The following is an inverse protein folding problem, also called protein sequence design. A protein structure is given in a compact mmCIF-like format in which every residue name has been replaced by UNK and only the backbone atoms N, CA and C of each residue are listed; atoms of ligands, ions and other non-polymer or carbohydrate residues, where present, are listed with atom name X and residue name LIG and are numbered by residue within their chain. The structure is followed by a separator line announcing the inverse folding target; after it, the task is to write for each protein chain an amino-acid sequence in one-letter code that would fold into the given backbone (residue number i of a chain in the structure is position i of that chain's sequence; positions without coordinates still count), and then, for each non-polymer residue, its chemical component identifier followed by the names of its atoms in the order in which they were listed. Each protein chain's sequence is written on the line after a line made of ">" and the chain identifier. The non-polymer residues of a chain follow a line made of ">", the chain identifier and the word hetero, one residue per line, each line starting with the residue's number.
data_IF_489597220840
#
_entry.id   IF_489597220840
#
_cell.length_a   1.000
_cell.length_b   1.000
_cell.length_c   1.000
_cell.angle_alpha   90.00
_cell.angle_beta   90.00
_cell.angle_gamma   90.00
#
_symmetry.space_group_name_H-M   'P 1'
#
loop_
_entity.id
_entity.type
_entity.pdbx_description
1 polymer ?
#
# COMPACT_ATOMS: atom_id res chain seq x y z
N UNK A 1 17.55 -15.10 -8.58
CA UNK A 1 17.85 -16.15 -8.44
C UNK A 1 19.04 -17.04 -8.88
N UNK A 2 19.37 -18.19 -8.15
CA UNK A 2 20.29 -18.86 -8.20
C UNK A 2 20.13 -20.41 -9.25
N UNK A 3 20.85 -20.42 -9.88
CA UNK A 3 20.24 -21.58 -10.87
C UNK A 3 21.45 -22.04 -11.65
N UNK A 4 22.04 -23.52 -11.08
CA UNK A 4 23.37 -23.78 -11.52
C UNK A 4 24.33 -22.83 -10.94
N UNK A 5 24.32 -22.36 -9.92
CA UNK A 5 25.60 -21.61 -9.13
C UNK A 5 25.88 -20.03 -9.70
N UNK A 6 24.54 -20.27 -10.85
CA UNK A 6 24.67 -18.53 -11.59
C UNK A 6 23.36 -17.45 -10.77
N UNK A 7 23.96 -16.59 -10.47
CA UNK A 7 22.78 -15.68 -10.15
C UNK A 7 22.37 -14.78 -11.41
N UNK A 8 20.72 -15.27 -11.68
CA UNK A 8 20.28 -14.56 -12.64
C UNK A 8 19.23 -13.34 -12.14
N UNK A 9 18.99 -12.46 -12.59
CA UNK A 9 17.89 -11.22 -12.86
C UNK A 9 16.88 -11.59 -13.20
N UNK A 10 15.68 -11.56 -12.53
CA UNK A 10 14.65 -12.18 -13.03
C UNK A 10 13.43 -10.98 -13.20
N UNK A 11 13.95 -9.67 -12.59
CA UNK A 11 13.09 -8.49 -13.30
C UNK A 11 14.16 -7.36 -13.58
N UNK A 12 13.78 -6.83 -14.79
CA UNK A 12 14.55 -5.25 -15.22
C UNK A 12 14.78 -4.69 -14.14
N UNK A 13 15.94 -4.23 -14.05
CA UNK A 13 16.28 -3.02 -13.03
C UNK A 13 17.05 -2.87 -12.49
N UNK A 14 17.68 -1.75 -11.64
CA UNK A 14 18.94 -0.93 -11.06
C UNK A 14 19.68 -2.69 -10.26
N UNK A 15 21.15 -2.72 -10.57
CA UNK A 15 21.52 -3.94 -9.27
C UNK A 15 22.30 -3.11 -8.11
N UNK A 16 21.89 -3.32 -7.31
CA UNK A 16 22.15 -2.99 -5.63
C UNK A 16 22.89 -4.08 -5.25
N UNK A 17 24.05 -3.93 -5.17
CA UNK A 17 25.07 -4.58 -3.81
C UNK A 17 25.46 -3.66 -2.87
N UNK A 18 25.18 -4.78 -1.61
CA UNK A 18 25.22 -4.41 -0.70
C UNK A 18 26.73 -5.44 -0.13
N UNK A 19 27.24 -5.35 1.05
CA UNK A 19 28.16 -6.43 1.18
C UNK A 19 27.55 -7.98 1.93
N UNK A 20 26.22 -7.87 2.08
CA UNK A 20 25.80 -9.31 2.54
C UNK A 20 25.10 -9.45 1.24
N UNK A 21 24.44 -8.99 0.62
CA UNK A 21 23.34 -9.36 -0.73
C UNK A 21 23.68 -8.61 -2.23
N UNK A 22 23.41 -9.13 -3.18
CA UNK A 22 23.09 -8.55 -4.31
C UNK A 22 21.86 -8.73 -4.62
N UNK A 23 20.75 -7.57 -4.96
CA UNK A 23 19.72 -7.31 -5.09
C UNK A 23 19.26 -6.73 -6.27
N UNK A 24 18.16 -6.90 -6.87
CA UNK A 24 17.60 -5.90 -7.95
C UNK A 24 16.54 -5.06 -7.35
N UNK A 25 16.90 -3.39 -7.59
CA UNK A 25 15.89 -2.47 -8.03
C UNK A 25 14.90 -2.30 -9.18
N UNK A 26 13.57 -3.06 -8.91
CA UNK A 26 13.05 -3.30 -10.67
C UNK A 26 12.62 -2.04 -10.55
N UNK A 27 11.93 -1.62 -12.08
CA UNK A 27 11.60 -0.65 -13.08
C UNK A 27 10.23 -0.36 -12.44
N UNK A 28 9.72 -1.62 -12.62
CA UNK A 28 8.27 -2.15 -12.03
C UNK A 28 8.13 -3.47 -11.58
N UNK A 29 7.19 -3.10 -10.50
CA UNK A 29 6.83 -4.07 -9.52
C UNK A 29 5.35 -3.73 -9.40
N UNK A 30 4.57 -4.78 -9.32
CA UNK A 30 3.27 -4.79 -8.79
C UNK A 30 3.23 -5.47 -7.30
N UNK A 31 2.29 -5.44 -6.36
CA UNK A 31 2.12 -5.44 -5.07
C UNK A 31 2.43 -6.92 -4.82
N UNK A 32 3.19 -7.76 -3.98
CA UNK A 32 3.07 -9.32 -3.81
C UNK A 32 2.55 -9.22 -1.97
N UNK A 33 1.45 -9.88 -2.08
CA UNK A 33 1.02 -10.12 -0.43
C UNK A 33 2.10 -11.40 0.08
N UNK A 34 2.27 -10.54 1.62
CA UNK A 34 3.11 -11.32 2.71
C UNK A 34 2.25 -11.17 4.17
N UNK A 35 2.44 -12.30 4.25
CA UNK A 35 1.86 -12.25 5.92
C UNK A 35 2.60 -11.39 7.12
N UNK A 36 1.16 -10.57 7.13
CA UNK A 36 1.75 -9.45 8.40
C UNK A 36 1.99 -7.98 7.60
N UNK A 37 1.65 -7.71 5.96
CA UNK A 37 1.92 -6.30 5.20
C UNK A 37 0.29 -5.63 5.65
N UNK A 38 0.34 -4.69 5.98
CA UNK A 38 -0.85 -3.20 6.37
C UNK A 38 -1.44 -3.46 4.78
N UNK A 39 -2.74 -3.13 4.32
CA UNK A 39 -3.13 -3.22 3.05
C UNK A 39 -4.25 -2.18 3.31
N UNK A 40 -4.57 -1.07 2.25
CA UNK A 40 -5.95 -0.71 1.87
C UNK A 40 -6.49 -1.58 0.57
N UNK A 41 -7.41 -2.09 1.03
CA UNK A 41 -8.36 -2.89 0.59
C UNK A 41 -9.86 -2.46 0.01
N UNK A 42 -10.40 -2.15 -1.20
CA UNK A 42 -11.98 -1.51 -2.00
C UNK A 42 -12.96 -3.25 -1.75
N UNK A 43 -13.47 -3.38 -1.21
CA UNK A 43 -14.77 -4.41 -1.42
C UNK A 43 -14.90 -4.21 -2.62
N UNK A 44 -14.92 -5.13 -3.48
CA UNK A 44 -15.47 -5.66 -5.15
C UNK A 44 -16.44 -6.38 -5.16
N UNK A 45 -16.11 -7.48 -3.96
CA UNK A 45 -17.88 -8.14 -4.44
C UNK A 45 -17.91 -8.96 -2.57
N UNK A 46 -19.34 -9.01 -2.51
CA UNK A 46 -20.02 -9.55 -1.31
C UNK A 46 -20.61 -10.92 -1.56
N UNK A 47 -20.30 -12.08 -0.65
CA UNK A 47 -20.83 -13.19 -0.62
C UNK A 47 -21.64 -13.21 0.85
N UNK A 48 -22.39 -14.42 1.14
CA UNK A 48 -22.85 -14.46 2.62
C UNK A 48 -21.70 -14.96 3.37
N UNK A 49 -20.80 -15.34 3.48
CA UNK A 49 -20.09 -15.56 4.50
C UNK A 49 -18.65 -14.86 4.37
N UNK A 50 -18.14 -13.91 3.43
CA UNK A 50 -16.89 -13.52 3.07
C UNK A 50 -17.05 -11.92 2.02
N UNK A 51 -16.01 -11.34 2.02
CA UNK A 51 -15.70 -10.53 0.93
C UNK A 51 -14.69 -10.21 0.37
N UNK A 52 -14.61 -10.07 -0.99
CA UNK A 52 -13.75 -9.83 -1.96
C UNK A 52 -13.30 -8.42 -1.53
N UNK A 53 -11.64 -8.60 -1.29
CA UNK A 53 -11.14 -7.21 -1.40
C UNK A 53 -10.28 -6.89 -2.66
N UNK A 54 -10.55 -5.67 -3.35
CA UNK A 54 -8.94 -5.24 -3.98
C UNK A 54 -8.16 -4.95 -3.39
N UNK A 55 -6.71 -5.71 -3.05
CA UNK A 55 -5.71 -5.05 -2.43
C UNK A 55 -4.69 -4.42 -3.39
N UNK A 56 -4.88 -4.80 -4.58
CA UNK A 56 -3.76 -4.03 -5.99
C UNK A 56 -2.70 -5.03 -5.78
N UNK A 57 -2.83 -6.22 -5.39
CA UNK A 57 -2.19 -7.93 -5.61
C UNK A 57 -2.73 -8.31 -7.27
N UNK A 58 -2.04 -9.57 -7.98
CA UNK A 58 -2.80 -10.13 -8.90
C UNK A 58 -3.76 -10.69 -8.60
N UNK A 59 -3.80 -10.81 -7.62
CA UNK A 59 -5.49 -11.44 -7.21
C UNK A 59 -6.33 -10.69 -5.94
N UNK A 60 -7.61 -11.00 -5.76
CA UNK A 60 -8.59 -10.59 -4.75
C UNK A 60 -7.81 -10.81 -3.46
N UNK A 61 -8.16 -10.07 -2.19
CA UNK A 61 -7.94 -10.84 -0.97
C UNK A 61 -9.49 -11.47 -0.38
N UNK A 62 -9.78 -12.16 -0.07
CA UNK A 62 -10.45 -12.97 1.00
C UNK A 62 -10.84 -12.12 2.11
N UNK A 63 -11.94 -11.56 2.60
CA UNK A 63 -12.13 -11.39 4.19
C UNK A 63 -13.20 -12.32 4.75
N UNK A 64 -12.94 -13.33 5.38
CA UNK A 64 -13.88 -14.11 6.20
C UNK A 64 -14.84 -12.98 7.04
N UNK A 65 -16.06 -13.51 7.45
CA UNK A 65 -17.03 -13.07 8.42
C UNK A 65 -16.12 -12.97 9.93
N UNK A 66 -15.90 -14.17 10.13
CA UNK A 66 -14.81 -14.36 11.38
C UNK A 66 -13.82 -13.66 11.65
N UNK A 67 -13.17 -12.52 10.79
CA UNK A 67 -11.77 -11.95 10.68
C UNK A 67 -12.47 -10.50 10.21
N UNK A 68 -13.78 -10.36 9.98
CA UNK A 68 -14.20 -8.99 9.77
C UNK A 68 -14.72 -8.29 10.62
N UNK A 69 -15.11 -6.78 10.69
CA UNK A 69 -15.56 -5.96 12.01
C UNK A 69 -16.43 -6.82 12.45
N UNK A 70 -16.92 -6.45 13.49
CA UNK A 70 -17.76 -6.97 14.29
C UNK A 70 -18.29 -8.40 14.88
N UNK A 71 -18.79 -8.71 15.43
CA UNK A 71 -19.91 -9.74 15.45
C UNK A 71 -20.86 -9.87 14.69
N UNK A 72 -20.67 -9.86 13.21
CA UNK A 72 -21.56 -10.20 11.93
C UNK A 72 -22.50 -11.13 12.37
N UNK A 73 -23.52 -11.14 11.97
CA UNK A 73 -24.76 -12.28 11.74
C UNK A 73 -24.21 -12.74 10.92
N UNK A 74 -24.88 -14.10 10.39
CA UNK A 74 -24.45 -14.79 8.93
C UNK A 74 -25.95 -14.04 8.12
N UNK A 75 -25.80 -13.36 7.01
CA UNK A 75 -26.36 -12.82 5.86
C UNK A 75 -26.56 -11.58 6.35
N UNK A 76 -25.60 -10.93 7.20
CA UNK A 76 -25.67 -9.78 7.73
C UNK A 76 -24.44 -8.84 6.74
N UNK A 77 -23.47 -9.64 5.61
CA UNK A 77 -22.07 -9.33 5.53
C UNK A 77 -22.46 -8.16 4.82
N UNK A 78 -23.30 -7.72 3.91
CA UNK A 78 -23.40 -6.63 2.85
C UNK A 78 -23.90 -5.31 3.68
N UNK A 79 -23.93 -5.47 4.69
CA UNK A 79 -24.94 -4.30 6.06
C UNK A 79 -24.03 -3.75 6.36
N UNK A 80 -22.39 -4.52 6.81
CA UNK A 80 -21.66 -4.15 7.42
C UNK A 80 -20.30 -3.66 6.39
N UNK A 81 -20.43 -4.54 5.70
CA UNK A 81 -19.36 -3.58 3.94
C UNK A 81 -19.96 -4.03 3.04
N UNK A 82 -20.36 -3.06 2.11
CA UNK A 82 -20.58 -3.25 1.11
C UNK A 82 -19.67 -2.89 -0.11
N UNK A 83 -19.88 -3.18 -1.37
CA UNK A 83 -19.16 -3.28 -2.51
C UNK A 83 -18.70 -1.76 -2.52
N UNK A 84 -17.62 -1.17 -2.79
CA UNK A 84 -16.70 0.40 -3.08
C UNK A 84 -16.61 0.68 -1.50
N UNK A 85 -16.79 -0.19 -0.48
CA UNK A 85 -16.03 0.88 0.92
C UNK A 85 -14.53 -0.02 0.44
N UNK A 86 -14.01 1.08 1.24
CA UNK A 86 -12.45 0.98 1.91
C UNK A 86 -12.03 0.72 3.13
N UNK A 87 -11.07 -0.16 3.13
CA UNK A 87 -10.97 -0.94 4.62
C UNK A 87 -8.99 -1.00 4.53
N UNK A 88 -8.83 -0.53 5.45
CA UNK A 88 -7.70 -0.65 6.43
C UNK A 88 -7.32 -2.33 6.67
N UNK A 89 -6.68 -3.10 6.50
CA UNK A 89 -6.28 -4.33 6.81
C UNK A 89 -5.32 -5.08 7.00
N UNK A 90 -5.12 -5.95 7.58
CA UNK A 90 -3.52 -6.89 7.08
C UNK A 90 -3.87 -8.59 6.66
N UNK A 91 -2.58 -8.48 5.69
CA UNK A 91 -2.61 -9.82 5.08
C UNK A 91 -2.57 -10.95 6.59
N UNK A 92 -2.86 -11.83 6.73
CA UNK A 92 -3.10 -12.98 8.01
C UNK A 92 -2.15 -14.23 7.25
N UNK A 93 -2.24 -14.62 6.34
CA UNK A 93 -2.03 -15.41 5.56
C UNK A 93 -1.87 -15.11 4.24
N UNK A 94 -1.11 -16.03 3.10
CA UNK A 94 -0.87 -16.64 1.71
C UNK A 94 -0.70 -17.61 1.60
N UNK A 95 -1.21 -18.33 0.59
CA UNK A 95 -1.52 -19.59 0.10
C UNK A 95 -0.75 -20.07 -0.80
N UNK A 96 0.00 -21.36 -1.13
CA UNK A 96 0.41 -21.91 -2.00
C UNK A 96 -0.04 -21.34 -3.48
N UNK A 97 -1.76 -20.96 -3.85
CA UNK A 97 -2.24 -20.40 -4.76
C UNK A 97 -2.00 -18.94 -5.06
N UNK A 98 -1.60 -18.10 -4.40
CA UNK A 98 -1.51 -16.77 -3.82
C UNK A 98 -2.61 -16.72 -4.01
N UNK A 99 -3.55 -17.30 -3.16
CA UNK A 99 -4.56 -16.32 -2.62
C UNK A 99 -4.15 -15.81 -0.79
N UNK A 100 -4.95 -14.41 -0.85
CA UNK A 100 -4.50 -13.64 0.50
C UNK A 100 -5.77 -13.61 1.08
N UNK A 101 -6.00 -14.15 2.71
CA UNK A 101 -6.55 -14.11 3.46
C UNK A 101 -6.36 -12.78 4.24
N UNK A 102 -7.03 -11.64 4.37
CA UNK A 102 -6.69 -10.58 5.17
C UNK A 102 -7.74 -10.89 6.64
N UNK A 103 -7.37 -9.67 7.60
CA UNK A 103 -8.33 -9.53 8.44
C UNK A 103 -8.17 -8.27 8.86
N UNK A 104 -9.05 -7.62 9.29
CA UNK A 104 -9.99 -6.55 9.85
C UNK A 104 -9.59 -6.40 11.78
N UNK A 105 -9.14 -7.54 11.99
CA UNK A 105 -9.34 -7.14 13.72
C UNK A 105 -7.51 -7.28 13.73
N UNK A 106 -7.67 -6.21 14.94
CA UNK A 106 -6.57 -5.40 15.44
C UNK A 106 -6.35 -3.74 15.43
N UNK A 107 -5.12 -3.16 16.04
CA UNK A 107 -5.56 -1.86 16.39
C UNK A 107 -5.20 -1.47 14.81
N UNK A 108 -5.73 -0.42 14.86
CA UNK A 108 -6.05 0.93 13.49
C UNK A 108 -6.59 -0.04 12.66
N UNK A 109 -7.15 -1.37 12.50
CA UNK A 109 -7.29 -1.73 11.04
C UNK A 109 -9.00 -1.12 11.40
N UNK A 110 -10.20 -0.86 10.22
CA UNK A 110 -11.08 -0.34 10.26
C UNK A 110 -11.57 0.04 9.23
N UNK A 111 -12.66 0.46 8.97
CA UNK A 111 -13.01 1.00 7.26
C UNK A 111 -12.94 2.49 7.52
N UNK A 112 -12.29 2.98 6.16
CA UNK A 112 -12.38 4.11 5.91
C UNK A 112 -13.66 4.80 5.42
N UNK A 113 -14.04 6.04 6.29
CA UNK A 113 -15.24 7.01 5.44
C UNK A 113 -14.91 7.96 5.13
N UNK A 114 -13.68 8.52 5.04
CA UNK A 114 -13.16 9.73 4.60
C UNK A 114 -11.61 9.67 4.24
N UNK A 115 -11.73 11.20 3.53
CA UNK A 115 -10.17 11.21 2.98
C UNK A 115 -10.24 10.87 1.49
N UNK A 116 -9.00 9.97 1.30
CA UNK A 116 -8.52 10.15 -0.10
C UNK A 116 -7.49 8.98 -0.29
N UNK A 117 -7.64 7.94 -1.44
CA UNK A 117 -7.23 6.88 -1.91
C UNK A 117 -5.78 7.55 -2.57
N UNK A 118 -3.92 7.48 -2.54
CA UNK A 118 -3.38 7.66 -3.70
C UNK A 118 -2.97 6.38 -3.74
N UNK A 119 -2.56 6.25 -5.04
CA UNK A 119 -1.62 4.93 -5.28
C UNK A 119 0.10 5.64 -5.53
N UNK A 120 0.95 4.76 -5.14
CA UNK A 120 2.37 5.01 -4.81
C UNK A 120 2.82 3.62 -5.74
N UNK A 121 3.85 3.56 -6.48
CA UNK A 121 4.31 2.55 -7.34
C UNK A 121 5.20 1.95 -6.21
N UNK A 122 5.33 0.69 -6.40
CA UNK A 122 6.03 -0.11 -4.75
C UNK A 122 7.45 0.14 -5.04
N UNK A 123 8.24 0.37 -5.91
CA UNK A 123 9.22 0.75 -6.28
C UNK A 123 9.78 1.84 -5.68
N UNK A 124 8.64 3.13 -5.71
CA UNK A 124 8.52 4.21 -4.63
C UNK A 124 8.40 4.25 -3.36
N UNK A 125 7.76 3.31 -2.86
CA UNK A 125 7.49 2.69 -1.73
C UNK A 125 9.07 2.35 -0.96
N UNK A 126 9.83 1.44 -1.73
CA UNK A 126 10.88 0.68 -1.03
C UNK A 126 11.62 1.57 -0.84
N UNK A 127 12.21 2.60 -1.95
CA UNK A 127 13.07 3.84 -1.88
C UNK A 127 12.53 4.58 -1.02
N UNK A 128 11.66 5.84 -1.47
CA UNK A 128 11.70 6.55 -0.86
C UNK A 128 10.91 7.35 0.54
N UNK A 129 10.00 5.72 1.08
CA UNK A 129 9.53 5.72 2.23
C UNK A 129 10.04 4.77 3.20
N UNK A 130 10.87 4.36 2.70
CA UNK A 130 11.71 2.74 3.34
C UNK A 130 12.43 2.90 4.59
N UNK A 131 12.41 4.46 5.25
CA UNK A 131 13.05 4.82 6.71
C UNK A 131 11.79 5.26 7.16
N UNK A 132 10.94 5.94 6.84
CA UNK A 132 9.26 6.44 7.24
C UNK A 132 9.75 7.97 7.37
N UNK A 133 11.03 8.44 6.91
CA UNK A 133 11.14 9.86 6.99
C UNK A 133 10.59 10.87 6.35
N UNK A 134 10.77 10.47 5.16
CA UNK A 134 9.68 10.98 3.85
C UNK A 134 7.85 11.45 4.48
N UNK A 135 7.69 10.06 4.80
CA UNK A 135 6.41 9.81 4.83
C UNK A 135 5.99 10.51 6.87
N UNK A 136 7.07 10.67 7.68
CA UNK A 136 6.44 11.81 8.71
C UNK A 136 6.69 13.38 8.07
N UNK A 137 7.61 13.51 7.03
CA UNK A 137 7.52 14.85 6.87
C UNK A 137 6.62 14.80 6.00
N UNK A 138 5.58 14.71 5.11
CA UNK A 138 4.70 14.65 4.56
C UNK A 138 3.63 15.07 5.24
N UNK A 139 3.40 14.16 6.50
CA UNK A 139 2.64 14.76 7.52
C UNK A 139 3.09 15.58 8.50
N UNK A 140 4.13 16.18 8.68
CA UNK A 140 3.95 17.42 9.74
C UNK A 140 4.12 18.82 8.31
N UNK A 141 4.77 18.43 7.30
CA UNK A 141 4.31 19.63 6.39
C UNK A 141 3.15 19.79 5.70
N UNK A 142 1.95 18.78 5.97
CA UNK A 142 0.74 18.74 5.44
C UNK A 142 -0.46 19.54 6.25
N UNK A 143 0.01 19.16 7.49
CA UNK A 143 -1.03 18.72 8.78
C UNK A 143 -2.46 17.35 8.16
N UNK A 144 -2.16 16.61 7.86
CA UNK A 144 -3.04 15.46 7.22
C UNK A 144 -2.66 14.25 8.37
N UNK A 145 -3.40 13.76 7.89
CA UNK A 145 -3.80 12.06 8.66
C UNK A 145 -3.33 11.53 7.55
N UNK A 146 -2.03 10.65 7.45
CA UNK A 146 -1.28 9.91 6.63
C UNK A 146 -1.31 8.37 6.93
N UNK A 147 -1.54 7.54 5.73
CA UNK A 147 -1.42 5.89 6.18
C UNK A 147 -0.72 5.92 4.96
N UNK A 148 0.17 5.01 4.95
CA UNK A 148 1.07 4.30 3.95
C UNK A 148 0.97 2.50 3.87
N UNK A 149 0.10 1.85 3.27
CA UNK A 149 -0.03 0.87 3.04
C UNK A 149 1.24 0.21 2.32
N UNK A 150 1.72 -1.07 3.08
CA UNK A 150 2.81 -1.83 1.68
C UNK A 150 1.89 -2.32 0.56
N UNK A 151 0.40 -2.52 0.06
CA UNK A 151 0.12 -2.40 -1.02
C UNK A 151 0.09 -1.27 -2.05
N UNK A 152 0.66 -0.36 -1.70
CA UNK A 152 1.13 1.49 -2.73
C UNK A 152 0.05 1.74 -2.50
N UNK A 153 -0.71 1.74 -1.62
CA UNK A 153 -1.91 2.91 -1.24
C UNK A 153 -1.97 3.28 0.12
N UNK A 154 -2.10 4.66 -0.27
CA UNK A 154 -1.65 5.92 0.77
C UNK A 154 -3.09 6.63 1.11
N UNK A 155 -3.85 5.90 2.03
CA UNK A 155 -4.81 7.04 2.79
C UNK A 155 -4.16 8.39 3.36
N UNK A 156 -4.67 9.33 2.84
CA UNK A 156 -5.00 10.57 2.68
C UNK A 156 -6.15 11.24 3.44
N UNK A 157 -5.81 11.93 4.93
CA UNK A 157 -7.20 12.57 5.30
C UNK A 157 -6.86 14.09 5.98
N UNK A 158 -7.77 14.81 5.57
CA UNK A 158 -7.60 16.42 6.50
C UNK A 158 -7.90 17.35 5.45
N UNK A 159 -7.72 18.62 5.67
CA UNK A 159 -8.88 19.91 4.81
C UNK A 159 -8.64 19.74 3.24
N UNK A 160 -9.13 20.07 2.82
CA UNK A 160 -9.35 19.98 1.02
C UNK A 160 -8.13 20.63 0.67
N UNK A 161 -7.40 21.93 0.98
CA UNK A 161 -6.35 22.16 0.50
C UNK A 161 -4.96 21.69 0.88
N UNK A 162 -4.67 21.08 2.27
CA UNK A 162 -3.79 20.10 2.59
C UNK A 162 -4.14 18.81 1.68
N UNK A 163 -5.22 18.56 1.43
CA UNK A 163 -4.93 17.15 0.36
C UNK A 163 -4.72 17.53 -0.74
N UNK A 164 -5.12 18.65 -1.34
CA UNK A 164 -4.46 18.98 -2.92
C UNK A 164 -2.96 19.30 -2.39
N UNK A 165 -2.46 19.68 -1.59
CA UNK A 165 -1.38 19.87 -1.34
C UNK A 165 -0.15 18.57 -1.30
N UNK A 166 -0.58 17.82 -0.87
CA UNK A 166 -0.14 16.36 -0.22
C UNK A 166 -0.47 15.42 -1.94
N UNK A 167 -1.38 15.57 -2.86
CA UNK A 167 -1.40 15.38 -4.19
C UNK A 167 -0.59 15.72 -4.69
N UNK A 168 -0.58 17.51 -4.76
CA UNK A 168 0.32 17.93 -6.11
C UNK A 168 1.81 17.61 -5.59
N UNK A 169 2.33 17.62 -4.47
CA UNK A 169 3.60 16.68 -4.01
C UNK A 169 3.93 15.32 -5.06
N UNK A 170 2.92 14.51 -4.74
CA UNK A 170 3.07 12.48 -4.85
C UNK A 170 2.78 12.99 -6.72
N UNK A 171 2.69 13.38 -7.20
CA UNK A 171 2.66 13.82 -8.68
C UNK A 171 3.73 14.49 -9.44
N UNK A 172 4.22 15.16 -8.73
CA UNK A 172 6.06 15.22 -8.71
C UNK A 172 6.80 14.47 -8.73
N UNK A 173 6.41 14.10 -7.61
CA UNK A 173 7.16 12.66 -7.43
C UNK A 173 7.24 11.49 -8.07
N UNK A 174 6.22 11.73 -8.08
CA UNK A 174 5.88 10.28 -9.35
C UNK A 174 5.97 10.75 -10.85
N UNK A 175 6.52 12.13 -11.12
CA UNK A 175 6.90 12.45 -12.69
C UNK A 175 8.63 12.60 -12.71
N UNK A 176 9.00 12.62 -11.54
CA UNK A 176 10.86 12.79 -11.53
C UNK A 176 10.81 11.05 -11.01
N UNK A 177 10.32 10.09 -10.89
CA UNK A 177 10.51 8.51 -10.36
C UNK A 177 10.99 8.25 -11.89
N UNK A 178 10.91 8.37 -12.89
CA UNK A 178 11.55 8.00 -13.96
C UNK A 178 13.15 7.72 -14.19
N UNK A 179 13.68 8.70 -13.02
CA UNK A 179 15.16 8.52 -12.89
C UNK A 179 15.15 8.44 -11.36
N UNK A 180 15.87 7.17 -10.78
CA UNK A 180 16.16 6.78 -9.24
C UNK A 180 17.15 7.70 -8.54
N UNK A 181 18.20 8.53 -9.90
CA UNK A 181 19.15 9.08 -8.93
C UNK A 181 18.74 10.27 -8.44
N UNK A 182 17.46 10.64 -8.46
CA UNK A 182 16.85 11.76 -8.15
C UNK A 182 15.99 11.79 -6.91
N UNK A 183 16.37 10.33 -5.82
CA UNK A 183 15.59 10.76 -4.33
C UNK A 183 15.89 11.69 -3.22
N UNK A 184 17.21 12.52 -3.25
CA UNK A 184 17.10 13.88 -2.58
C UNK A 184 16.21 15.45 -3.00
N UNK A 185 16.23 15.33 -4.31
CA UNK A 185 15.32 16.24 -5.51
C UNK A 185 13.65 15.78 -5.22
N UNK A 186 13.11 13.90 -4.75
CA UNK A 186 11.99 14.09 -4.21
C UNK A 186 11.94 14.49 -2.58
N UNK A 187 13.09 14.61 -1.78
CA UNK A 187 12.61 14.77 -0.44
C UNK A 187 12.24 16.20 -0.52
N UNK A 188 13.35 16.92 -0.90
CA UNK A 188 13.01 18.29 -1.32
C UNK A 188 11.56 18.98 -1.96
N UNK A 189 10.93 18.11 -2.55
CA UNK A 189 9.61 18.09 -2.92
C UNK A 189 8.94 18.29 -1.42
N UNK A 190 8.71 17.26 -1.22
CA UNK A 190 8.17 16.70 -0.21
C UNK A 190 8.66 17.69 1.28
N UNK A 191 9.40 18.11 1.32
CA UNK A 191 10.04 19.33 2.31
C UNK A 191 9.17 20.70 2.21
N UNK A 192 8.96 20.88 0.80
CA UNK A 192 8.63 22.63 0.37
C UNK A 192 7.52 22.68 1.32
N UNK A 193 7.60 24.14 1.62
CA UNK A 193 6.06 24.35 2.26
C UNK A 193 4.70 24.75 1.70
N UNK A 194 3.28 24.14 2.08
CA UNK A 194 2.88 24.55 1.22
C UNK A 194 2.37 26.25 1.50
N UNK A 195 2.61 27.01 -0.05
CA UNK A 195 2.24 28.58 -0.41
C UNK A 195 0.85 28.59 -0.44
#
# INVERSE_FOLDING_TARGET
>A
MVNDGQMIAVKLGAVVESEQEISILPTHTRYTPRPGDLVIGVVEAVQSNLWFLDINAPFNALLPMSLGPGKSEFGGARHVLNVGYTVLCRIQEVDETHSSVVTMKGLGLRRVDSGIIEEIPPHLMNSLFSDGAALKLLKSTTDCRVVLADNGRMWIDGSPSSISSVISKLERVRTMSRDISNLDSMIEVIQAEVQ
#
